data_IF_084076285758
#
_entry.id   IF_084076285758
#
_cell.length_a   1.000
_cell.length_b   1.000
_cell.length_c   1.000
_cell.angle_alpha   90.00
_cell.angle_beta   90.00
_cell.angle_gamma   90.00
#
_symmetry.space_group_name_H-M   'P 1'
#
loop_
_entity.id
_entity.type
_entity.pdbx_description
1 polymer ?
#
# COMPACT_ATOMS: atom_id res chain seq x y z
N UNK A 1 15.24 -32.28 -2.85
CA UNK A 1 15.85 -30.58 -1.84
C UNK A 1 14.26 -29.89 -2.43
N UNK A 2 13.34 -29.80 -1.85
CA UNK A 2 12.53 -28.58 -2.02
C UNK A 2 13.58 -27.61 -1.80
N UNK A 3 13.76 -26.69 -3.64
CA UNK A 3 14.51 -25.55 -3.25
C UNK A 3 13.45 -24.21 -2.32
N UNK A 4 14.32 -24.17 -1.12
CA UNK A 4 14.05 -23.23 -0.05
C UNK A 4 13.29 -21.76 -1.70
N UNK A 5 12.46 -21.25 -1.23
CA UNK A 5 11.97 -20.22 -2.19
C UNK A 5 13.00 -19.07 -1.18
N UNK A 6 13.60 -18.70 -2.49
CA UNK A 6 14.48 -17.53 -2.20
C UNK A 6 13.65 -16.42 -1.19
N UNK A 7 14.78 -15.84 -0.13
CA UNK A 7 13.57 -15.32 1.04
C UNK A 7 13.05 -13.79 0.30
N UNK A 8 13.68 -13.74 -0.76
CA UNK A 8 13.44 -12.34 -2.04
C UNK A 8 11.78 -12.72 -2.07
N UNK A 9 11.87 -13.86 -2.66
CA UNK A 9 10.81 -14.17 -3.23
C UNK A 9 9.48 -14.26 -2.82
N UNK A 10 9.76 -14.74 -1.53
CA UNK A 10 9.00 -14.91 -0.71
C UNK A 10 8.08 -13.43 0.04
N UNK A 11 9.06 -12.58 -0.05
CA UNK A 11 8.82 -11.23 0.57
C UNK A 11 7.98 -10.29 -0.55
N UNK A 12 8.41 -10.86 -1.42
CA UNK A 12 7.89 -10.26 -2.82
C UNK A 12 6.57 -10.73 -3.64
N UNK A 13 6.41 -11.55 -3.22
CA UNK A 13 5.15 -12.53 -2.70
C UNK A 13 3.53 -11.95 -1.70
N UNK A 14 4.53 -12.14 -0.48
CA UNK A 14 3.71 -11.35 0.76
C UNK A 14 3.05 -9.67 0.00
N UNK A 15 4.06 -9.39 -0.03
CA UNK A 15 3.75 -7.91 -0.41
C UNK A 15 2.77 -7.41 -1.71
N UNK A 16 3.19 -8.07 -3.05
CA UNK A 16 2.36 -8.35 -3.72
C UNK A 16 0.95 -8.66 -3.76
N UNK A 17 0.79 -9.64 -3.11
CA UNK A 17 -0.73 -10.05 -2.58
C UNK A 17 -1.37 -9.34 -1.48
N UNK A 18 -0.54 -8.49 -0.25
CA UNK A 18 -1.00 -7.85 0.34
C UNK A 18 -2.08 -6.38 -0.80
N UNK A 19 -1.28 -5.94 -1.67
CA UNK A 19 -1.74 -5.21 -2.53
C UNK A 19 -2.61 -5.20 -3.00
N UNK A 20 -2.79 -6.64 -3.77
CA UNK A 20 -3.92 -7.30 -4.42
C UNK A 20 -5.05 -7.64 -3.78
N UNK A 21 -5.03 -7.57 -2.56
CA UNK A 21 -6.23 -7.66 -1.29
C UNK A 21 -6.46 -6.16 -1.34
N UNK A 22 -5.85 -5.18 -1.11
CA UNK A 22 -6.61 -4.08 -0.65
C UNK A 22 -7.11 -3.60 -2.07
N UNK A 23 -7.12 -3.91 -3.29
CA UNK A 23 -6.93 -3.39 -4.96
C UNK A 23 -8.70 -4.12 -5.09
N UNK A 24 -8.57 -5.79 -4.12
CA UNK A 24 -10.10 -6.44 -4.34
C UNK A 24 -10.96 -5.80 -3.40
N UNK A 25 -10.48 -5.42 -2.12
CA UNK A 25 -11.95 -4.40 -1.20
C UNK A 25 -11.77 -2.99 -1.45
N UNK A 26 -11.03 -2.23 -2.74
CA UNK A 26 -11.55 -1.36 -3.16
C UNK A 26 -12.35 -1.21 -4.34
N UNK A 27 -12.44 -2.64 -4.98
CA UNK A 27 -12.60 -2.56 -6.42
C UNK A 27 -14.41 -3.17 -5.81
N UNK A 28 -14.42 -3.80 -5.08
CA UNK A 28 -15.25 -4.42 -4.41
C UNK A 28 -16.78 -3.71 -3.60
N UNK A 29 -16.06 -2.60 -3.29
CA UNK A 29 -16.61 -1.51 -2.63
C UNK A 29 -17.04 -0.42 -3.32
N UNK A 30 -16.39 -0.57 -4.57
CA UNK A 30 -16.84 0.69 -5.61
C UNK A 30 -17.70 0.39 -6.61
N UNK A 31 -17.83 -0.88 -6.66
CA UNK A 31 -19.24 -1.92 -7.32
C UNK A 31 -20.31 -1.68 -6.40
N UNK A 32 -20.12 -2.03 -5.30
CA UNK A 32 -21.40 -1.97 -4.39
C UNK A 32 -22.00 -0.53 -3.79
N UNK A 33 -21.30 0.30 -4.59
CA UNK A 33 -21.77 2.06 -3.94
C UNK A 33 -21.92 2.27 -5.55
N UNK A 34 -21.31 2.09 -7.02
CA UNK A 34 -21.62 2.26 -8.07
C UNK A 34 -23.55 1.79 -8.19
N UNK A 35 -23.55 0.73 -7.84
CA UNK A 35 -25.05 -0.24 -7.75
C UNK A 35 -26.00 0.61 -6.77
N UNK A 36 -25.38 1.11 -6.01
CA UNK A 36 -26.21 1.62 -4.79
C UNK A 36 -26.89 0.48 -3.91
N UNK A 37 -26.40 -0.10 -3.71
CA UNK A 37 -26.52 -1.86 -2.89
C UNK A 37 -26.02 -0.95 -1.13
N UNK A 38 -25.16 -0.41 -1.27
CA UNK A 38 -24.86 0.63 -0.34
C UNK A 38 -25.60 2.28 -0.41
N UNK A 39 -26.64 2.18 0.44
CA UNK A 39 -27.16 3.53 0.59
C UNK A 39 -26.41 4.35 1.69
N UNK A 40 -26.09 5.07 1.57
CA UNK A 40 -25.04 5.69 2.70
C UNK A 40 -25.74 6.71 3.15
N UNK A 41 -26.40 7.24 4.35
CA UNK A 41 -26.95 7.66 5.09
C UNK A 41 -26.06 9.07 5.33
N UNK A 42 -26.56 10.31 5.29
CA UNK A 42 -26.38 11.35 5.29
C UNK A 42 -25.18 11.87 6.20
N UNK A 43 -25.28 11.75 7.31
CA UNK A 43 -24.45 11.24 8.31
C UNK A 43 -22.88 10.72 8.89
N UNK A 44 -22.96 9.12 7.63
CA UNK A 44 -22.32 8.71 7.33
C UNK A 44 -21.21 9.31 6.58
N UNK A 45 -22.07 9.89 5.26
CA UNK A 45 -21.08 10.78 4.33
C UNK A 45 -20.22 12.09 4.87
N UNK A 46 -21.01 12.48 5.92
CA UNK A 46 -20.32 13.63 6.62
C UNK A 46 -18.83 12.89 7.45
N UNK A 47 -19.34 12.14 8.03
CA UNK A 47 -17.92 11.00 8.83
C UNK A 47 -17.06 10.66 7.63
N UNK A 48 -17.27 9.84 6.57
CA UNK A 48 -16.53 9.83 5.80
C UNK A 48 -15.76 10.84 4.99
N UNK A 49 -16.68 12.07 4.52
CA UNK A 49 -15.21 13.28 3.93
C UNK A 49 -14.73 13.27 5.02
N UNK A 50 -14.77 13.40 6.37
CA UNK A 50 -13.57 14.23 7.23
C UNK A 50 -12.70 12.82 7.10
N UNK A 51 -12.93 11.45 7.64
CA UNK A 51 -11.96 10.50 7.33
C UNK A 51 -11.08 10.39 6.07
N UNK A 52 -11.99 10.65 5.23
CA UNK A 52 -11.16 11.00 3.34
C UNK A 52 -10.18 12.16 3.03
N UNK A 53 -10.65 13.05 3.85
CA UNK A 53 -10.14 14.11 3.97
C UNK A 53 -8.56 14.34 4.77
N UNK A 54 -8.56 13.95 5.72
CA UNK A 54 -7.75 13.39 6.39
C UNK A 54 -6.75 12.02 5.56
N UNK A 55 -7.35 11.18 5.20
CA UNK A 55 -6.14 10.61 4.07
C UNK A 55 -5.85 11.27 3.01
N UNK A 56 -6.14 11.87 2.09
CA UNK A 56 -6.06 12.68 0.94
C UNK A 56 -5.20 13.83 1.64
N UNK A 57 -5.19 13.96 2.48
CA UNK A 57 -4.08 15.01 2.96
C UNK A 57 -2.62 14.50 3.30
N UNK A 58 -2.69 13.34 3.93
CA UNK A 58 -1.75 11.91 4.60
C UNK A 58 -0.69 11.94 2.91
N UNK A 59 -1.56 11.30 2.16
CA UNK A 59 -0.80 10.80 0.54
C UNK A 59 -0.35 12.24 0.02
N UNK A 60 -0.97 13.49 0.37
CA UNK A 60 -0.22 14.28 0.31
C UNK A 60 0.96 14.84 0.49
N UNK A 61 0.73 15.06 2.02
CA UNK A 61 2.11 14.59 2.59
C UNK A 61 3.51 13.77 2.63
N UNK A 62 2.64 12.88 2.45
CA UNK A 62 3.84 12.21 2.27
C UNK A 62 4.69 11.58 0.98
N UNK A 63 3.87 12.18 0.07
CA UNK A 63 4.53 12.24 -1.50
C UNK A 63 5.41 13.68 -1.18
N UNK A 64 5.15 15.01 -0.60
CA UNK A 64 5.68 15.78 -0.53
C UNK A 64 7.36 15.21 0.74
N UNK A 65 7.12 14.81 1.62
CA UNK A 65 7.95 14.19 2.51
C UNK A 65 9.12 13.35 2.09
N UNK A 66 8.63 12.32 0.78
CA UNK A 66 9.30 11.71 -0.15
C UNK A 66 9.59 12.58 -1.13
N UNK A 67 9.52 13.26 -1.29
CA UNK A 67 10.49 13.85 -2.29
C UNK A 67 11.29 14.77 -1.80
N UNK A 68 11.09 15.38 -0.22
CA UNK A 68 12.45 16.42 0.58
C UNK A 68 13.21 15.73 1.23
N UNK A 69 12.83 14.55 2.20
CA UNK A 69 14.08 13.43 2.73
C UNK A 69 14.96 12.63 2.26
N UNK A 70 15.95 13.52 1.69
CA UNK A 70 17.32 12.25 1.45
C UNK A 70 17.56 11.18 2.25
N UNK A 71 17.10 11.04 3.46
CA UNK A 71 16.63 9.74 3.86
C UNK A 71 15.50 8.77 3.71
N UNK A 72 14.74 8.99 2.89
CA UNK A 72 13.90 8.08 2.85
C UNK A 72 13.68 7.73 1.24
N UNK A 73 14.13 8.86 0.26
CA UNK A 73 14.14 8.32 -1.00
C UNK A 73 14.68 7.00 -1.13
N UNK A 74 15.40 6.53 -0.86
CA UNK A 74 16.43 5.36 -1.43
C UNK A 74 15.70 3.95 -0.52
N UNK A 75 14.57 4.19 0.49
CA UNK A 75 13.48 3.05 0.99
C UNK A 75 12.08 3.11 0.68
N UNK A 76 11.69 4.08 -0.29
CA UNK A 76 10.17 4.29 -0.85
C UNK A 76 10.19 3.92 -2.32
N UNK A 77 9.23 3.18 -2.64
CA UNK A 77 8.91 3.38 -4.41
C UNK A 77 8.06 4.81 -4.94
N UNK A 78 8.81 5.14 -5.59
CA UNK A 78 8.48 6.91 -5.61
C UNK A 78 7.47 6.56 -6.44
N UNK A 79 7.14 5.44 -7.31
CA UNK A 79 6.72 5.05 -8.17
C UNK A 79 4.37 5.35 -7.74
N UNK A 80 4.44 4.70 -6.36
CA UNK A 80 3.52 4.65 -5.47
C UNK A 80 3.15 5.98 -5.16
N UNK A 81 4.12 6.72 -5.20
CA UNK A 81 3.67 8.18 -4.32
C UNK A 81 3.11 9.17 -5.28
N UNK A 82 3.73 8.75 -6.73
CA UNK A 82 3.14 9.39 -7.75
C UNK A 82 1.42 9.17 -8.14
N UNK A 83 1.51 7.17 -8.40
CA UNK A 83 0.00 7.09 -8.51
C UNK A 83 -0.94 7.53 -7.40
N UNK A 84 -0.25 7.71 -6.17
CA UNK A 84 -1.62 7.73 -5.12
C UNK A 84 -1.70 9.44 -5.24
N UNK A 85 -0.94 10.39 -5.65
CA UNK A 85 -1.07 11.73 -5.68
C UNK A 85 -2.20 12.57 -6.08
N UNK A 86 -3.07 11.75 -7.36
CA UNK A 86 -4.23 12.15 -7.97
C UNK A 86 -5.02 11.61 -7.49
N UNK A 87 -4.99 10.40 -6.09
CA UNK A 87 -6.34 10.00 -6.02
C UNK A 87 -6.18 11.29 -4.44
N UNK A 88 -5.39 11.76 -3.64
CA UNK A 88 -5.01 12.72 -2.51
C UNK A 88 -5.50 13.83 -2.65
N UNK A 89 -5.07 14.18 -4.01
CA UNK A 89 -5.80 15.69 -4.46
C UNK A 89 -7.29 15.76 -4.89
N UNK A 90 -7.47 14.76 -5.47
CA UNK A 90 -9.13 14.85 -5.67
C UNK A 90 -9.97 14.46 -4.63
N UNK A 91 -9.26 13.42 -3.22
CA UNK A 91 -10.32 13.43 -2.08
C UNK A 91 -10.46 15.01 -1.42
N UNK A 92 -9.15 15.27 -1.21
CA UNK A 92 -9.17 16.68 -0.45
C UNK A 92 -9.99 17.51 -1.36
N UNK A 93 -9.99 17.93 -2.56
CA UNK A 93 -10.76 18.78 -3.78
C UNK A 93 -12.30 18.31 -3.41
N UNK A 94 -12.87 17.35 -3.15
CA UNK A 94 -14.26 16.77 -3.72
C UNK A 94 -14.85 16.92 -1.79
N UNK A 95 -13.66 16.23 -1.11
CA UNK A 95 -14.60 16.65 0.45
C UNK A 95 -14.37 17.65 0.83
N UNK A 96 -13.66 18.86 0.74
CA UNK A 96 -13.48 19.90 1.03
C UNK A 96 -14.85 21.17 0.34
N UNK A 97 -15.55 20.41 -0.80
CA UNK A 97 -16.65 20.56 -1.74
C UNK A 97 -18.13 19.84 -1.24
N UNK A 98 -18.16 19.05 -0.81
CA UNK A 98 -18.80 18.03 -0.03
C UNK A 98 -18.96 18.75 1.17
N UNK A 99 -18.18 19.06 1.87
CA UNK A 99 -18.12 20.17 3.51
C UNK A 99 -18.65 21.56 3.69
N UNK A 100 -18.47 21.87 2.24
CA UNK A 100 -18.63 23.58 2.02
C UNK A 100 -20.04 23.74 1.60
N UNK A 101 -19.98 23.15 0.36
CA UNK A 101 -21.33 23.20 -0.59
C UNK A 101 -22.27 22.56 -0.20
N UNK A 102 -22.46 21.26 0.91
CA UNK A 102 -23.13 20.43 1.09
C UNK A 102 -24.70 20.04 -0.19
N UNK A 103 -24.04 19.25 -1.09
CA UNK A 103 -24.65 19.28 -2.25
C UNK A 103 -25.92 18.70 -2.04
N UNK A 104 -26.89 19.10 -2.50
CA UNK A 104 -28.31 18.41 -2.35
C UNK A 104 -28.46 17.36 -3.49
N UNK A 105 -27.44 17.51 -4.84
CA UNK A 105 -27.98 16.22 -5.64
C UNK A 105 -26.74 15.32 -5.39
N UNK A 106 -27.69 13.48 -4.96
CA UNK A 106 -27.43 12.66 -4.44
C UNK A 106 -26.32 11.93 -5.36
N UNK A 107 -25.96 12.37 -6.77
CA UNK A 107 -25.50 12.01 -7.70
C UNK A 107 -23.58 12.20 -7.47
N UNK A 108 -23.24 13.10 -6.58
CA UNK A 108 -22.42 13.76 -6.57
C UNK A 108 -21.59 12.85 -5.50
N UNK A 109 -22.37 12.06 -4.65
CA UNK A 109 -21.92 11.05 -3.42
C UNK A 109 -21.79 10.04 -4.03
N UNK A 110 -22.65 9.50 -4.92
CA UNK A 110 -23.17 8.25 -5.85
C UNK A 110 -22.16 7.69 -6.96
N UNK A 111 -21.11 9.00 -7.67
CA UNK A 111 -20.18 8.61 -8.35
C UNK A 111 -18.87 9.54 -7.89
N UNK A 112 -18.79 10.11 -6.82
CA UNK A 112 -17.65 10.67 -6.44
C UNK A 112 -16.56 9.76 -5.93
N UNK A 113 -17.57 9.35 -4.71
CA UNK A 113 -16.39 8.12 -3.88
C UNK A 113 -15.94 6.90 -4.28
N UNK A 114 -16.83 6.46 -5.22
CA UNK A 114 -16.53 5.06 -6.15
C UNK A 114 -15.56 5.25 -6.96
N UNK A 115 -15.54 6.16 -7.47
CA UNK A 115 -14.51 6.85 -8.73
C UNK A 115 -13.18 6.81 -8.11
N UNK A 116 -13.00 7.06 -6.82
CA UNK A 116 -11.59 7.37 -6.21
C UNK A 116 -11.57 5.88 -5.92
N UNK A 117 -12.29 5.25 -5.29
CA UNK A 117 -11.90 3.74 -4.63
C UNK A 117 -11.52 2.93 -6.37
N UNK A 118 -12.16 3.23 -7.60
CA UNK A 118 -12.03 2.49 -8.24
C UNK A 118 -10.97 2.58 -8.84
N UNK A 119 -10.30 4.17 -9.04
CA UNK A 119 -8.69 4.32 -9.19
C UNK A 119 -7.62 4.18 -8.28
N UNK A 120 -8.13 3.98 -6.85
CA UNK A 120 -6.93 3.08 -5.58
C UNK A 120 -7.39 1.61 -6.22
N UNK A 121 -8.12 1.28 -6.58
CA UNK A 121 -8.00 -0.21 -7.02
C UNK A 121 -7.21 -0.23 -8.27
N UNK A 122 -7.29 0.59 -9.25
CA UNK A 122 -5.95 0.39 -10.62
C UNK A 122 -4.94 0.36 -9.90
N UNK A 123 -4.41 1.73 -9.29
CA UNK A 123 -2.96 1.70 -8.80
C UNK A 123 -2.53 0.32 -7.83
N UNK A 124 -3.64 -0.28 -6.98
CA UNK A 124 -2.66 -1.42 -6.53
C UNK A 124 -2.95 -2.37 -7.21
N UNK A 125 -3.26 -2.52 -8.00
CA UNK A 125 -3.28 -3.74 -9.22
C UNK A 125 -1.84 -3.34 -9.61
N UNK A 126 -1.95 -2.79 -10.33
CA UNK A 126 -0.50 -1.72 -11.21
C UNK A 126 0.59 -2.09 -10.54
N UNK A 127 0.12 -1.29 -8.66
CA UNK A 127 1.82 -1.89 -7.76
C UNK A 127 1.64 -3.30 -7.85
N UNK A 128 0.72 -3.90 -7.13
CA UNK A 128 0.87 -5.45 -7.15
C UNK A 128 1.66 -6.36 -8.00
N UNK A 129 1.47 -6.10 -9.46
CA UNK A 129 2.41 -6.37 -10.51
C UNK A 129 3.87 -5.92 -10.81
N UNK A 130 3.57 -4.89 -10.37
CA UNK A 130 4.68 -3.73 -10.87
C UNK A 130 5.96 -4.15 -9.67
N UNK A 131 5.16 -4.14 -8.93
CA UNK A 131 6.55 -5.25 -7.40
C UNK A 131 6.61 -6.76 -7.24
N UNK A 132 5.79 -7.52 -8.01
CA UNK A 132 6.41 -8.66 -8.23
C UNK A 132 7.95 -8.67 -9.35
N UNK A 133 7.71 -7.77 -10.10
CA UNK A 133 8.95 -7.59 -11.13
C UNK A 133 10.08 -6.72 -10.57
N UNK A 134 9.72 -5.77 -10.14
CA UNK A 134 10.44 -4.86 -9.20
C UNK A 134 10.13 -4.10 -7.87
N UNK A 135 10.87 -5.19 -6.97
CA UNK A 135 10.72 -5.18 -5.48
C UNK A 135 10.98 -4.08 -5.09
N UNK A 136 10.75 -3.27 -3.79
CA UNK A 136 10.40 -2.33 -3.27
C UNK A 136 12.21 -2.08 -2.54
N UNK A 137 13.10 -1.14 -2.50
CA UNK A 137 14.30 -1.31 -1.94
C UNK A 137 14.00 -1.65 -0.74
N UNK A 138 13.06 -1.43 0.35
CA UNK A 138 12.69 -2.02 1.79
C UNK A 138 12.69 -3.24 1.81
N UNK A 139 12.32 -3.99 0.82
CA UNK A 139 12.36 -5.79 0.79
C UNK A 139 13.39 -5.97 0.35
N UNK A 140 14.08 -5.37 -0.50
CA UNK A 140 15.95 -5.95 -0.96
C UNK A 140 16.93 -5.58 0.18
N UNK A 141 16.92 -5.23 1.45
CA UNK A 141 17.55 -4.39 2.52
C UNK A 141 16.99 -5.21 3.14
N UNK A 142 16.13 -6.03 3.55
CA UNK A 142 15.10 -6.92 5.07
C UNK A 142 16.14 -8.05 4.47
N UNK A 143 16.23 -8.73 3.06
CA UNK A 143 16.23 -9.63 2.66
C UNK A 143 17.64 -10.08 2.60
N UNK A 144 18.83 -9.26 2.35
CA UNK A 144 19.99 -8.66 2.20
C UNK A 144 20.61 -9.06 4.54
N UNK A 145 19.69 -8.67 4.96
CA UNK A 145 19.75 -8.30 6.46
C UNK A 145 19.37 -9.97 7.06
N UNK A 146 18.44 -10.29 6.17
CA UNK A 146 18.08 -12.13 6.85
C UNK A 146 18.89 -13.24 6.18
N UNK A 147 19.71 -12.50 4.88
CA UNK A 147 20.27 -13.89 4.23
C UNK A 147 21.28 -13.49 5.30
N UNK A 148 22.36 -12.34 5.47
CA UNK A 148 23.49 -12.57 6.72
C UNK A 148 23.36 -12.76 7.80
N UNK A 149 22.13 -13.17 8.54
CA UNK A 149 21.34 -13.69 9.63
C UNK A 149 21.92 -14.78 9.77
N UNK A 150 21.43 -15.29 8.80
CA UNK A 150 20.78 -17.29 8.76
C UNK A 150 22.80 -17.47 8.15
N UNK A 151 23.44 -16.86 7.65
CA UNK A 151 25.01 -17.80 7.46
C UNK A 151 25.46 -17.33 8.79
N UNK A 152 25.39 -16.08 9.76
CA UNK A 152 26.03 -16.07 10.71
C UNK A 152 25.58 -17.71 11.73
N UNK A 153 24.16 -18.21 11.36
CA UNK A 153 23.40 -19.09 12.35
C UNK A 153 24.28 -20.32 11.84
N UNK A 154 24.36 -20.66 10.91
CA UNK A 154 24.82 -21.87 9.75
C UNK A 154 26.56 -22.05 9.70
N UNK A 155 26.99 -20.99 10.29
CA UNK A 155 28.35 -20.44 11.24
C UNK A 155 28.80 -21.05 12.44
N UNK A 156 27.68 -20.30 13.18
CA UNK A 156 27.98 -20.60 14.84
C UNK A 156 27.08 -22.33 14.46
N UNK A 157 26.63 -22.77 14.09
CA UNK A 157 26.28 -24.01 14.43
C UNK A 157 27.32 -25.26 13.83
N UNK A 158 28.31 -24.67 12.95
CA UNK A 158 29.12 -25.77 12.08
C UNK A 158 30.15 -25.72 13.09
N UNK A 159 30.47 -24.23 13.78
CA UNK A 159 31.61 -24.24 14.80
C UNK A 159 32.00 -24.80 16.01
N UNK A 160 29.98 -25.00 16.69
CA UNK A 160 29.77 -25.46 17.72
C UNK A 160 29.56 -27.35 17.83
N UNK A 161 30.17 -27.71 16.64
CA UNK A 161 29.87 -29.23 16.07
C UNK A 161 31.17 -29.92 16.35
N UNK A 162 32.36 -29.19 16.06
CA UNK A 162 33.70 -29.81 16.21
C UNK A 162 33.96 -30.50 17.72
N UNK A 163 33.80 -31.80 17.92
CA UNK A 163 34.02 -32.82 18.70
C UNK A 163 35.48 -32.28 19.51
N UNK A 164 35.74 -32.00 20.38
CA UNK A 164 36.98 -31.96 21.42
C UNK A 164 37.37 -33.67 21.09
N UNK A 165 38.74 -33.66 20.16
CA UNK A 165 39.68 -34.77 19.90
C UNK A 165 40.19 -34.57 21.01
N UNK A 166 40.55 -35.91 22.17
CA UNK A 166 40.52 -35.57 23.26
C UNK A 166 41.53 -36.67 23.14
N UNK A 167 43.20 -36.36 22.76
CA UNK A 167 44.20 -37.11 22.96
C UNK A 167 44.01 -38.03 23.73
#
# INVERSE_FOLDING_TARGET
>A
MKKKLDFLTKAKLIYSGELLLFAIIFGVVAILEFLQVIKISERHHLIFNWITLFGGTWLIVDFFWALLSKKRRPKIAFIDKILHLPAGIYLVVFDLYCLIAKPQNPLVYQYGIPTVLTYLCLCYVFEAIYHYFYPIPSIIDIGKEEEQKNLVLEKEMVEGEKPYETE
#
